data_IF_119568033992
#
_entry.id   IF_119568033992
#
_cell.length_a   1.000
_cell.length_b   1.000
_cell.length_c   1.000
_cell.angle_alpha   90.00
_cell.angle_beta   90.00
_cell.angle_gamma   90.00
#
_symmetry.space_group_name_H-M   'P 1'
#
loop_
_entity.id
_entity.type
_entity.pdbx_description
1 polymer ?
#
# COMPACT_ATOMS: atom_id res chain seq x y z
N UNK A 1 -14.24 29.29 9.80
CA UNK A 1 -14.58 28.08 9.02
C UNK A 1 -12.97 27.20 8.85
N UNK A 2 -12.90 26.33 9.75
CA UNK A 2 -11.86 25.40 9.70
C UNK A 2 -11.87 24.82 8.27
N UNK A 3 -10.33 25.00 7.58
CA UNK A 3 -10.43 24.14 6.54
C UNK A 3 -10.31 22.66 6.67
N UNK A 4 -11.75 22.31 6.59
CA UNK A 4 -11.58 20.43 6.09
C UNK A 4 -10.23 20.14 5.93
N UNK A 5 -9.31 19.70 6.41
CA UNK A 5 -8.32 19.11 5.53
C UNK A 5 -8.57 18.15 5.15
N UNK A 6 -8.14 18.76 3.71
CA UNK A 6 -8.44 17.09 2.26
C UNK A 6 -8.23 15.63 3.11
N UNK A 7 -8.56 15.07 3.57
CA UNK A 7 -8.36 13.34 4.29
C UNK A 7 -7.66 12.76 2.36
N UNK A 8 -6.92 13.26 2.26
CA UNK A 8 -6.20 12.48 1.30
C UNK A 8 -5.66 11.03 1.76
N UNK A 9 -5.90 10.14 1.13
CA UNK A 9 -5.26 9.07 1.27
C UNK A 9 -4.08 9.00 0.72
N UNK A 10 -3.49 7.85 1.82
CA UNK A 10 -2.05 7.25 1.92
C UNK A 10 -1.62 6.43 0.13
N UNK A 11 -2.97 6.45 -0.46
CA UNK A 11 -2.58 5.10 -1.71
C UNK A 11 -3.17 5.75 -2.86
N UNK A 12 -2.07 5.97 -3.52
CA UNK A 12 -2.16 6.43 -4.98
C UNK A 12 -3.14 5.84 -5.25
N UNK A 13 -3.89 6.35 -6.68
CA UNK A 13 -5.30 6.32 -7.66
C UNK A 13 -4.83 5.42 -8.04
N UNK A 14 -5.73 4.71 -8.83
CA UNK A 14 -6.02 3.61 -10.02
C UNK A 14 -5.49 4.17 -11.06
N UNK A 15 -5.08 5.32 -11.55
CA UNK A 15 -4.87 5.96 -12.13
C UNK A 15 -3.50 5.98 -12.53
N UNK A 16 -2.45 5.68 -11.20
CA UNK A 16 -1.10 5.43 -10.88
C UNK A 16 -0.62 4.19 -11.64
N UNK A 17 -0.33 4.02 -12.57
CA UNK A 17 0.29 2.91 -13.61
C UNK A 17 1.57 2.39 -13.04
N UNK A 18 2.37 1.35 -12.95
CA UNK A 18 3.55 0.71 -13.41
C UNK A 18 4.57 1.69 -13.97
N UNK A 19 4.67 2.22 -14.51
CA UNK A 19 5.49 3.19 -15.00
C UNK A 19 5.56 4.64 -14.37
N UNK A 20 4.44 4.94 -14.11
CA UNK A 20 4.58 6.57 -13.57
C UNK A 20 4.74 6.54 -12.39
N UNK A 21 4.27 4.87 -11.13
CA UNK A 21 4.99 4.62 -10.12
C UNK A 21 6.69 4.68 -9.80
N UNK A 22 6.76 3.97 -11.13
CA UNK A 22 8.86 3.66 -11.20
C UNK A 22 8.96 5.55 -11.30
N UNK A 23 8.47 6.10 -12.58
CA UNK A 23 8.53 7.55 -12.53
C UNK A 23 9.04 8.33 -10.91
N UNK A 24 7.73 7.96 -10.43
CA UNK A 24 7.66 8.59 -8.81
C UNK A 24 8.95 8.03 -8.17
N UNK A 25 9.25 6.74 -7.99
CA UNK A 25 10.02 6.52 -7.05
C UNK A 25 11.67 7.70 -7.93
N UNK A 26 11.44 7.30 -8.82
CA UNK A 26 13.31 7.83 -9.21
C UNK A 26 13.48 9.46 -8.95
N UNK A 27 12.07 9.92 -8.72
CA UNK A 27 11.75 11.41 -8.35
C UNK A 27 13.13 11.52 -6.97
N UNK A 28 12.51 10.66 -5.93
CA UNK A 28 13.14 10.05 -4.64
C UNK A 28 14.39 9.40 -4.80
N UNK A 29 15.19 9.25 -6.06
CA UNK A 29 16.40 8.59 -6.23
C UNK A 29 16.28 7.25 -5.83
N UNK A 30 15.00 6.14 -5.56
CA UNK A 30 14.93 5.16 -5.06
C UNK A 30 16.32 3.96 -6.31
N UNK A 31 16.68 4.20 -7.00
CA UNK A 31 17.89 3.47 -7.45
C UNK A 31 19.13 3.08 -7.23
N UNK A 32 19.39 4.40 -6.68
CA UNK A 32 20.55 4.74 -5.87
C UNK A 32 20.36 4.47 -4.12
N UNK A 33 19.41 4.01 -4.00
CA UNK A 33 18.88 3.36 -2.11
C UNK A 33 18.66 2.26 -2.01
N UNK A 34 18.76 1.49 -0.57
CA UNK A 34 18.79 -0.07 -0.69
C UNK A 34 17.71 -0.06 -0.96
N UNK A 35 17.15 -1.57 -1.40
CA UNK A 35 15.62 -2.14 -1.41
C UNK A 35 14.89 -1.89 -0.25
N UNK A 36 13.41 -1.45 -0.62
CA UNK A 36 12.55 -0.66 -0.32
C UNK A 36 12.55 0.40 0.70
N UNK A 37 13.84 1.16 0.41
CA UNK A 37 14.35 2.22 1.29
C UNK A 37 13.37 3.36 0.79
N UNK A 38 12.94 3.02 -0.46
CA UNK A 38 11.53 4.04 -1.01
C UNK A 38 10.67 3.18 -1.32
N UNK A 39 9.68 3.51 -1.12
CA UNK A 39 8.53 2.63 -1.77
C UNK A 39 7.04 3.31 -2.03
N UNK A 40 5.89 3.10 -2.72
CA UNK A 40 4.95 3.75 -2.81
C UNK A 40 3.68 2.70 -2.82
N UNK A 41 2.36 2.73 -2.35
CA UNK A 41 1.34 2.15 -1.92
C UNK A 41 0.48 2.63 -2.85
N UNK A 42 0.25 1.88 -3.93
CA UNK A 42 -1.30 2.01 -5.32
C UNK A 42 -2.57 1.59 -5.01
N UNK A 43 -3.46 1.73 -6.09
CA UNK A 43 -4.80 1.13 -6.62
C UNK A 43 -4.06 0.25 -7.14
N UNK A 44 -4.27 -0.91 -7.48
CA UNK A 44 -3.94 -2.09 -9.01
C UNK A 44 -4.67 -1.84 -10.31
N UNK A 45 -4.12 -2.49 -10.91
CA UNK A 45 -5.14 -1.94 -12.39
C UNK A 45 -6.17 -2.90 -12.22
N UNK A 46 -6.08 -4.13 -11.16
CA UNK A 46 -7.18 -5.14 -11.09
C UNK A 46 -8.01 -4.42 -9.86
N UNK A 47 -9.18 -3.99 -9.89
CA UNK A 47 -9.96 -4.15 -8.47
C UNK A 47 -9.90 -4.45 -7.71
N UNK A 48 -9.97 -4.04 -6.53
CA UNK A 48 -9.68 -4.68 -5.05
C UNK A 48 -8.30 -5.23 -4.85
N UNK A 49 -7.02 -4.56 -5.39
CA UNK A 49 -5.72 -4.99 -5.16
C UNK A 49 -5.31 -3.97 -4.78
N UNK A 50 -4.26 -4.17 -4.38
CA UNK A 50 -3.33 -3.03 -3.77
C UNK A 50 -1.90 -3.30 -4.76
N UNK A 51 -0.77 -2.32 -4.97
CA UNK A 51 -0.02 -3.39 -5.55
C UNK A 51 1.19 -1.79 -4.60
N UNK A 52 1.93 -2.77 -4.01
CA UNK A 52 3.36 -2.12 -3.10
C UNK A 52 4.04 -2.10 -4.57
N UNK A 53 4.71 -0.68 -4.85
CA UNK A 53 5.54 -0.38 -5.72
C UNK A 53 7.56 -0.09 -5.11
N UNK A 54 8.21 -0.55 -5.52
CA UNK A 54 9.50 -0.52 -5.05
C UNK A 54 10.74 -0.58 -6.04
N UNK A 55 11.84 -0.32 -5.70
CA UNK A 55 13.11 -0.57 -6.82
C UNK A 55 13.48 -1.69 -6.39
N UNK A 56 14.07 -2.76 -6.85
CA UNK A 56 14.67 -3.87 -6.47
C UNK A 56 15.94 -4.47 -7.27
N UNK A 57 16.92 -4.48 -7.03
CA UNK A 57 18.30 -4.14 -7.18
C UNK A 57 18.65 -5.62 -7.77
N UNK A 58 18.60 -6.85 -7.60
CA UNK A 58 18.42 -7.86 -7.81
C UNK A 58 17.82 -8.11 -9.35
N UNK A 59 16.61 -7.39 -9.69
CA UNK A 59 16.41 -7.24 -10.67
C UNK A 59 16.73 -6.58 -11.95
N UNK A 60 17.58 -5.62 -11.65
CA UNK A 60 17.82 -4.16 -11.77
C UNK A 60 16.45 -3.56 -12.11
N UNK A 61 15.47 -3.84 -11.72
CA UNK A 61 13.77 -2.76 -12.16
C UNK A 61 12.86 -2.50 -11.29
N UNK A 62 12.11 -2.03 -11.15
CA UNK A 62 10.89 -1.80 -10.17
C UNK A 62 10.43 -3.21 -9.79
N UNK A 63 9.80 -3.48 -8.74
CA UNK A 63 9.17 -4.50 -8.78
C UNK A 63 7.47 -3.87 -7.81
N UNK A 64 6.69 -4.51 -8.81
CA UNK A 64 4.89 -4.49 -7.74
C UNK A 64 4.74 -5.85 -7.25
N UNK A 65 4.31 -5.50 -5.59
CA UNK A 65 3.93 -6.78 -5.21
C UNK A 65 2.39 -6.59 -4.89
N UNK A 66 1.93 -6.90 -5.63
CA UNK A 66 -0.03 -7.40 -5.46
C UNK A 66 -0.16 -7.85 -3.74
N UNK A 67 -1.04 -6.90 -3.18
CA UNK A 67 -1.77 -7.20 -1.34
C UNK A 67 -3.49 -7.18 -2.08
N UNK A 68 -4.27 -8.18 -1.39
CA UNK A 68 -5.45 -8.53 -1.19
C UNK A 68 -5.93 -8.28 0.24
N UNK A 69 -7.23 -7.83 0.79
CA UNK A 69 -7.86 -8.10 1.73
C UNK A 69 -8.63 -9.47 2.22
N UNK A 70 -8.25 -10.53 2.24
CA UNK A 70 -8.88 -11.98 2.38
C UNK A 70 -9.56 -12.42 4.14
N UNK A 71 -10.31 -13.20 4.57
CA UNK A 71 -10.61 -13.39 5.59
C UNK A 71 -10.17 -12.26 6.89
N UNK A 72 -10.29 -11.10 6.58
CA UNK A 72 -10.37 -10.23 7.44
C UNK A 72 -8.66 -9.66 7.69
N UNK A 73 -8.05 -10.11 6.65
CA UNK A 73 -6.40 -9.64 6.83
C UNK A 73 -5.80 -9.05 5.35
N UNK A 74 -5.19 -8.32 5.29
CA UNK A 74 -4.50 -8.38 4.16
C UNK A 74 -3.43 -9.31 3.56
N UNK A 75 -3.06 -9.53 2.72
CA UNK A 75 -1.87 -10.58 2.38
C UNK A 75 -1.23 -10.13 1.46
N UNK A 76 0.07 -10.46 0.75
CA UNK A 76 0.75 -10.44 -0.27
C UNK A 76 0.39 -11.74 -1.11
N UNK A 77 0.53 -11.51 -2.87
CA UNK A 77 0.06 -12.37 -3.83
C UNK A 77 0.91 -13.48 -3.40
N UNK A 78 0.91 -14.55 -3.46
CA UNK A 78 1.83 -15.65 -3.71
C UNK A 78 2.87 -15.64 -5.21
N UNK A 79 4.14 -16.66 -5.00
CA UNK A 79 4.67 -16.47 -5.80
C UNK A 79 5.00 -17.22 -6.70
N UNK A 80 4.06 -18.58 -6.45
CA UNK A 80 3.53 -19.47 -7.34
C UNK A 80 2.40 -19.21 -8.36
N UNK A 81 2.38 -18.76 -9.80
CA UNK A 81 1.80 -18.33 -10.82
C UNK A 81 0.39 -18.83 -10.70
N UNK A 82 0.05 -19.83 -10.42
CA UNK A 82 -1.32 -20.28 -10.40
C UNK A 82 -2.00 -19.51 -9.28
N UNK A 83 -1.02 -20.02 -8.01
CA UNK A 83 -1.93 -19.51 -6.65
C UNK A 83 -2.19 -17.87 -7.23
N UNK A 84 -1.54 -17.32 -7.38
CA UNK A 84 -1.29 -15.42 -7.77
C UNK A 84 -2.45 -15.46 -8.90
N UNK A 85 -2.91 -15.80 -10.31
CA UNK A 85 -3.80 -15.84 -11.06
C UNK A 85 -5.16 -16.58 -10.05
N UNK A 86 -5.47 -17.30 -9.74
CA UNK A 86 -6.50 -17.51 -8.22
C UNK A 86 -6.57 -16.08 -7.36
N UNK A 87 -5.67 -15.80 -7.04
CA UNK A 87 -5.50 -14.78 -6.08
C UNK A 87 -6.31 -13.46 -6.54
N UNK A 88 -6.06 -13.31 -7.97
CA UNK A 88 -6.21 -11.94 -8.72
C UNK A 88 -7.92 -12.16 -8.98
N UNK A 89 -8.22 -13.52 -9.76
CA UNK A 89 -9.66 -13.81 -9.93
C UNK A 89 -11.00 -13.48 -8.97
N UNK A 90 -10.49 -13.94 -7.99
CA UNK A 90 -11.27 -13.59 -6.60
C UNK A 90 -11.15 -12.18 -5.52
N UNK A 91 -10.46 -11.07 -5.96
CA UNK A 91 -10.40 -9.89 -5.74
C UNK A 91 -11.64 -9.03 -5.64
N UNK A 92 -11.60 -9.01 -7.04
CA UNK A 92 -12.81 -7.91 -7.32
C UNK A 92 -14.41 -8.64 -5.86
N UNK A 93 -14.82 -9.59 -6.66
CA UNK A 93 -15.77 -10.20 -5.42
C UNK A 93 -15.68 -10.01 -3.92
N UNK A 94 -14.39 -9.58 -3.61
CA UNK A 94 -13.88 -9.41 -1.98
C UNK A 94 -13.97 -7.96 -1.65
N UNK A 95 -14.07 -7.24 -2.37
CA UNK A 95 -14.04 -5.82 -2.87
C UNK A 95 -14.74 -5.09 -2.08
N UNK A 96 -15.78 -5.25 -3.25
CA UNK A 96 -17.70 -4.25 -2.95
C UNK A 96 -18.45 -4.20 -1.36
N UNK A 97 -17.59 -5.20 -0.52
CA UNK A 97 -18.01 -4.98 1.01
C UNK A 97 -17.21 -3.79 1.41
N UNK A 98 -17.33 -3.07 2.69
CA UNK A 98 -17.10 -1.90 3.35
C UNK A 98 -15.52 -2.99 4.33
N UNK A 99 -14.53 -2.29 4.11
CA UNK A 99 -13.06 -2.68 4.76
C UNK A 99 -13.36 -2.27 5.94
N UNK A 100 -13.47 -3.16 6.93
CA UNK A 100 -13.76 -3.31 8.65
C UNK A 100 -12.67 -2.67 9.04
N UNK A 101 -12.85 -2.21 10.52
CA UNK A 101 -11.68 -0.90 10.72
C UNK A 101 -10.58 -1.57 10.81
N UNK A 102 -10.11 -2.69 11.69
CA UNK A 102 -9.15 -2.96 11.40
C UNK A 102 -8.20 -3.41 10.69
N UNK A 103 -8.96 -3.46 9.24
CA UNK A 103 -7.92 -3.57 8.13
C UNK A 103 -6.91 -2.97 7.76
N UNK A 104 -6.99 -1.31 8.11
CA UNK A 104 -5.72 -0.67 8.09
C UNK A 104 -4.68 -1.29 8.77
N UNK A 105 -4.89 -1.28 10.04
CA UNK A 105 -3.66 -2.43 11.21
C UNK A 105 -3.08 -3.24 10.25
N UNK A 106 -4.08 -4.33 9.85
CA UNK A 106 -3.35 -5.51 9.25
C UNK A 106 -2.54 -5.89 8.07
N UNK A 107 -2.65 -4.26 7.16
CA UNK A 107 -1.89 -3.71 6.03
C UNK A 107 -0.81 -3.08 6.41
N UNK A 108 -0.68 -2.33 7.45
CA UNK A 108 0.26 -1.83 8.49
C UNK A 108 1.56 -2.91 9.00
N UNK A 109 1.07 -4.08 9.55
CA UNK A 109 1.23 -5.26 9.91
C UNK A 109 2.05 -6.15 9.04
N UNK A 110 0.90 -6.26 7.44
CA UNK A 110 2.17 -7.23 7.18
C UNK A 110 2.79 -6.68 5.85
N UNK A 111 3.12 -5.05 5.54
CA UNK A 111 3.74 -4.26 5.10
C UNK A 111 5.28 -4.29 5.69
N UNK A 112 5.18 -4.09 7.09
CA UNK A 112 6.24 -4.24 8.18
C UNK A 112 6.72 -5.53 8.19
N UNK A 113 5.98 -6.41 7.78
CA UNK A 113 6.62 -8.04 8.01
C UNK A 113 7.28 -8.21 6.83
N UNK A 114 6.78 -7.60 5.56
CA UNK A 114 7.86 -7.77 4.64
C UNK A 114 9.10 -6.44 4.24
N UNK A 115 8.78 -6.10 5.29
CA UNK A 115 10.52 -5.07 5.27
C UNK A 115 9.97 -3.33 4.74
N UNK A 116 9.07 -3.27 5.00
CA UNK A 116 8.48 -2.07 3.87
C UNK A 116 8.09 -1.20 5.27
N UNK A 117 9.10 -0.41 5.55
CA UNK A 117 8.98 0.64 6.74
C UNK A 117 8.51 1.87 6.52
N UNK A 118 6.95 2.03 7.01
CA UNK A 118 6.10 3.04 7.33
C UNK A 118 7.18 4.39 6.96
N UNK A 119 7.79 4.71 7.68
CA UNK A 119 9.22 6.25 7.66
C UNK A 119 9.72 6.14 6.10
N UNK A 120 9.51 5.49 5.09
CA UNK A 120 9.89 5.58 3.97
C UNK A 120 8.74 5.34 2.62
N UNK A 121 7.04 5.58 3.42
CA UNK A 121 6.55 5.57 2.26
C UNK A 121 6.53 6.66 1.49
N UNK A 122 6.25 6.47 0.22
CA UNK A 122 6.43 7.98 -0.47
C UNK A 122 4.61 8.17 -0.45
N UNK A 123 4.28 9.50 -0.23
CA UNK A 123 2.31 9.83 -0.06
C UNK A 123 2.61 10.36 -1.38
N UNK A 124 1.04 10.20 -1.89
CA UNK A 124 0.36 10.47 -2.80
C UNK A 124 -0.07 12.42 -2.86
N UNK A 125 0.49 13.28 -3.63
CA UNK A 125 -0.73 14.68 -3.40
C UNK A 125 -2.24 14.16 -3.72
N UNK A 126 -2.94 15.40 -3.43
CA UNK A 126 -4.26 15.20 -3.18
C UNK A 126 -5.18 14.84 -4.49
N UNK A 127 -4.29 14.83 -5.65
CA UNK A 127 -4.85 14.60 -7.28
C UNK A 127 -4.36 13.15 -7.40
N UNK A 128 -2.88 13.10 -6.67
CA UNK A 128 -2.86 11.49 -7.04
C UNK A 128 -3.24 9.91 -5.87
N UNK A 129 -4.31 11.05 -5.03
CA UNK A 129 -4.92 10.13 -3.52
C UNK A 129 -5.98 9.24 -4.62
N UNK A 130 -5.86 8.01 -3.54
CA UNK A 130 -7.28 6.97 -3.83
C UNK A 130 -8.13 7.52 -3.58
N UNK A 131 -9.35 8.08 -4.59
CA UNK A 131 -10.95 8.22 -4.25
C UNK A 131 -11.71 7.13 -4.36
N UNK A 132 -11.49 6.11 -4.00
CA UNK A 132 -11.88 4.83 -4.04
C UNK A 132 -12.32 4.46 -2.16
N UNK A 133 -13.99 4.85 -2.43
CA UNK A 133 -14.54 5.17 -0.96
C UNK A 133 -13.78 4.12 0.20
N UNK A 134 -13.27 2.65 -0.23
CA UNK A 134 -13.16 1.99 1.12
C UNK A 134 -11.42 1.98 1.32
N UNK A 135 -11.07 2.86 0.63
CA UNK A 135 -9.24 3.35 1.07
C UNK A 135 -9.57 5.07 1.72
N UNK A 136 -10.72 5.84 1.26
CA UNK A 136 -10.69 6.82 1.80
C UNK A 136 -9.93 7.10 3.33
N UNK A 137 -10.30 6.19 4.39
CA UNK A 137 -9.92 6.29 5.71
C UNK A 137 -8.56 5.93 5.49
N UNK A 138 -7.87 5.74 4.50
CA UNK A 138 -6.56 5.27 5.05
C UNK A 138 -5.65 6.80 4.91
N UNK A 139 -5.74 7.56 6.02
CA UNK A 139 -4.63 8.68 5.96
C UNK A 139 -3.34 9.08 6.39
N UNK A 140 -2.79 9.65 7.04
CA UNK A 140 -1.43 10.11 7.05
C UNK A 140 -2.07 10.05 8.93
N UNK A 141 -2.77 10.78 9.28
CA UNK A 141 -3.05 10.24 10.71
C UNK A 141 -3.67 9.33 11.36
N UNK A 142 -4.16 8.65 10.55
CA UNK A 142 -4.78 7.36 10.90
C UNK A 142 -2.99 5.82 10.83
N UNK A 143 -2.28 6.50 10.12
CA UNK A 143 -0.86 5.81 9.53
C UNK A 143 -0.35 6.17 10.88
N UNK A 144 -0.12 7.14 11.77
CA UNK A 144 0.87 7.85 12.92
C UNK A 144 -0.20 7.11 13.83
N UNK A 145 -1.48 7.17 14.09
CA UNK A 145 -1.60 6.77 15.22
C UNK A 145 -1.61 5.41 15.04
N UNK A 146 -1.59 4.70 14.14
CA UNK A 146 -1.80 2.92 14.10
C UNK A 146 -0.36 2.47 14.44
N UNK A 147 0.87 3.38 13.68
CA UNK A 147 2.28 3.12 13.75
C UNK A 147 2.50 3.40 15.35
N UNK A 148 2.13 4.57 16.49
CA UNK A 148 2.38 4.38 17.22
C UNK A 148 1.92 3.43 18.07
N UNK A 149 0.65 2.84 18.06
CA UNK A 149 0.50 1.62 19.20
C UNK A 149 0.96 0.60 18.49
N UNK A 150 1.26 -0.12 17.14
CA UNK A 150 2.32 -0.91 16.88
C UNK A 150 3.29 -0.83 17.62
N UNK A 151 4.32 0.27 17.60
CA UNK A 151 5.26 0.58 18.42
C UNK A 151 5.51 0.16 20.02
N UNK A 152 4.28 0.77 20.26
CA UNK A 152 3.80 1.08 22.29
C UNK A 152 3.77 -0.67 22.54
N UNK A 153 2.78 -1.38 21.33
CA UNK A 153 2.90 -2.90 21.59
C UNK A 153 3.91 -3.64 21.56
N UNK A 154 5.13 -3.40 20.44
CA UNK A 154 6.21 -4.25 20.52
C UNK A 154 7.72 -3.81 21.72
N UNK A 155 7.52 -2.58 22.47
CA UNK A 155 7.67 -1.88 23.28
C UNK A 155 7.42 -3.17 24.88
N UNK A 156 6.13 -3.44 24.89
CA UNK A 156 5.70 -4.06 25.93
C UNK A 156 5.99 -5.67 26.26
N UNK A 157 6.95 -6.11 25.41
CA UNK A 157 7.52 -7.48 25.65
C UNK A 157 8.99 -7.48 25.56
#
# INVERSE_FOLDING_TARGET
MEAKSERNSIIFSSEMNAAQAGKRLDLENAPHKSDKKVWLLRESSVPGLLTVTYYNHKKTDYSHARIRFIAGRWKFAPSDNFQAQEFVKRAEAAFSEALPEKSFASLIEILDKKGFNINKLVFPNPKESSKTEQLLAYTNDLLEETAGLLERYRASF
#
